data_IF_298441552057
#
_entry.id   IF_298441552057
#
_cell.length_a   1.000
_cell.length_b   1.000
_cell.length_c   1.000
_cell.angle_alpha   90.00
_cell.angle_beta   90.00
_cell.angle_gamma   90.00
#
_symmetry.space_group_name_H-M   'P 1'
#
loop_
_entity.id
_entity.type
_entity.pdbx_description
1 polymer ?
#
# COMPACT_ATOMS: atom_id res chain seq x y z
N UNK A 1 40.23 -5.96 -6.03
CA UNK A 1 39.43 -6.23 -4.63
C UNK A 1 38.85 -4.88 -4.46
N UNK A 2 37.30 -4.59 -4.66
CA UNK A 2 36.26 -3.54 -4.04
C UNK A 2 36.48 -3.85 -2.42
N UNK A 3 36.91 -2.60 -1.76
CA UNK A 3 36.72 -2.20 -0.64
C UNK A 3 35.04 -1.59 -0.34
N UNK A 4 34.07 -1.98 -0.65
CA UNK A 4 32.10 -1.63 0.19
C UNK A 4 32.63 -0.39 0.80
N UNK A 5 32.85 0.56 0.88
CA UNK A 5 32.71 1.58 2.00
C UNK A 5 31.52 2.02 2.15
N UNK A 6 30.49 0.83 2.78
CA UNK A 6 29.18 1.16 3.05
C UNK A 6 29.33 1.82 4.64
N UNK A 7 29.40 3.70 4.08
CA UNK A 7 29.02 4.74 4.94
C UNK A 7 28.35 4.41 6.06
N UNK A 8 28.55 4.87 7.26
CA UNK A 8 27.95 4.76 8.50
C UNK A 8 26.27 4.88 8.37
N UNK A 9 25.35 4.00 9.09
CA UNK A 9 24.17 4.31 9.05
C UNK A 9 23.79 5.28 8.67
N UNK A 10 22.18 5.55 8.43
CA UNK A 10 22.02 7.16 8.49
C UNK A 10 21.47 7.42 9.84
N UNK A 11 21.85 8.23 10.61
CA UNK A 11 21.05 8.55 11.95
C UNK A 11 19.73 8.36 12.29
N UNK A 12 19.05 8.22 13.01
CA UNK A 12 17.58 8.17 13.09
C UNK A 12 16.87 9.42 12.68
N UNK A 13 17.34 10.25 13.21
CA UNK A 13 17.06 11.62 12.72
C UNK A 13 16.76 12.12 11.44
N UNK A 14 17.97 11.77 10.12
CA UNK A 14 17.80 11.85 8.90
C UNK A 14 16.57 10.82 8.34
N UNK A 15 16.54 9.70 8.92
CA UNK A 15 15.33 9.01 8.60
C UNK A 15 14.15 9.67 8.58
N UNK A 16 13.49 10.22 10.46
CA UNK A 16 11.97 10.63 10.46
C UNK A 16 12.36 11.78 9.61
N UNK A 17 13.20 13.10 9.66
CA UNK A 17 13.53 13.80 8.60
C UNK A 17 12.65 13.78 6.75
N UNK A 18 13.42 12.51 6.21
CA UNK A 18 12.87 12.00 5.09
C UNK A 18 11.59 11.91 5.08
N UNK A 19 11.02 10.87 6.02
CA UNK A 19 9.76 10.42 6.38
C UNK A 19 8.70 11.89 6.44
N UNK A 20 8.80 12.75 6.65
CA UNK A 20 8.48 14.07 7.09
C UNK A 20 8.08 14.37 5.98
N UNK A 21 9.46 14.86 5.21
CA UNK A 21 9.53 15.53 3.84
C UNK A 21 8.01 14.88 3.06
N UNK A 22 8.45 13.11 2.40
CA UNK A 22 7.26 12.37 2.28
C UNK A 22 6.11 12.78 2.42
N UNK A 23 5.74 12.61 4.08
CA UNK A 23 3.98 12.92 4.48
C UNK A 23 3.70 14.12 4.51
N UNK A 24 4.75 15.12 4.39
CA UNK A 24 4.23 16.52 4.09
C UNK A 24 3.95 16.69 1.99
N UNK A 25 4.64 15.77 1.41
CA UNK A 25 4.28 15.59 -0.05
C UNK A 25 2.82 15.07 -0.28
N UNK A 26 2.81 13.40 0.52
CA UNK A 26 1.08 13.28 0.20
C UNK A 26 0.25 14.01 0.79
N UNK A 27 0.72 14.90 2.12
CA UNK A 27 -0.70 15.41 2.52
C UNK A 27 -0.79 17.09 1.52
N UNK A 28 0.49 17.63 0.36
CA UNK A 28 -0.33 17.74 -0.29
C UNK A 28 -0.93 18.06 -1.39
N UNK A 29 -0.60 16.29 -1.38
CA UNK A 29 -1.15 15.52 -2.91
C UNK A 29 -2.51 14.91 -1.63
N UNK A 30 -3.80 15.42 -0.73
CA UNK A 30 -4.47 14.70 -0.36
C UNK A 30 -5.84 14.37 -1.16
N UNK A 31 -6.06 15.32 -1.76
CA UNK A 31 -7.27 14.37 -2.64
C UNK A 31 -7.25 13.67 -4.02
N UNK A 32 -5.74 13.51 -3.70
CA UNK A 32 -5.54 12.70 -4.74
C UNK A 32 -4.96 11.14 -4.30
N UNK A 33 -4.35 11.58 -2.95
CA UNK A 33 -3.63 10.18 -2.33
C UNK A 33 -4.58 9.52 -1.28
N UNK A 34 -5.67 10.24 -1.02
CA UNK A 34 -7.05 9.57 -0.19
C UNK A 34 -7.89 8.49 -1.05
N UNK A 35 -8.07 8.86 -2.53
CA UNK A 35 -8.35 7.62 -3.08
C UNK A 35 -7.69 6.79 -3.80
N UNK A 36 -5.84 6.82 -3.70
CA UNK A 36 -4.98 6.57 -4.22
C UNK A 36 -4.69 5.08 -2.83
N UNK A 37 -4.93 5.71 -1.53
CA UNK A 37 -4.67 4.51 -0.73
C UNK A 37 -5.41 3.82 -0.31
N UNK A 38 -7.00 4.14 -0.60
CA UNK A 38 -7.89 3.32 0.00
C UNK A 38 -8.58 2.52 -1.17
N UNK A 39 -8.66 3.38 -2.53
CA UNK A 39 -9.77 2.55 -3.77
C UNK A 39 -9.30 1.28 -4.02
N UNK A 40 -7.50 1.66 -4.18
CA UNK A 40 -7.11 -0.19 -4.31
C UNK A 40 -7.14 -1.07 -3.28
N UNK A 41 -7.18 -1.33 -2.34
CA UNK A 41 -7.68 -2.03 -1.41
C UNK A 41 -8.93 -2.16 -1.19
N UNK A 42 -9.57 -1.44 -1.09
CA UNK A 42 -11.12 -1.33 -1.62
C UNK A 42 -11.70 -2.85 -2.80
N UNK A 43 -11.21 -2.16 -3.40
CA UNK A 43 -11.22 -3.07 -5.12
C UNK A 43 -10.48 -4.23 -5.01
N UNK A 44 -9.78 -4.50 -4.32
CA UNK A 44 -9.06 -5.84 -4.07
C UNK A 44 -9.69 -6.79 -3.22
N UNK A 45 -10.83 -6.41 -2.46
CA UNK A 45 -11.88 -6.76 -1.09
C UNK A 45 -12.91 -7.20 -2.22
N UNK A 46 -13.52 -6.50 -3.29
CA UNK A 46 -14.14 -6.70 -3.85
C UNK A 46 -14.10 -7.96 -4.79
N UNK A 47 -13.21 -8.15 -5.42
CA UNK A 47 -12.44 -9.11 -6.34
C UNK A 47 -11.92 -10.19 -5.61
N UNK A 48 -11.07 -10.44 -4.54
CA UNK A 48 -11.05 -11.45 -3.77
C UNK A 48 -11.71 -12.20 -2.62
N UNK A 49 -12.43 -10.74 -2.22
CA UNK A 49 -13.64 -11.39 -1.02
C UNK A 49 -14.88 -11.89 -1.53
N UNK A 50 -15.50 -10.81 -2.50
CA UNK A 50 -16.45 -10.69 -2.35
C UNK A 50 -16.97 -11.63 -3.58
N UNK A 51 -15.69 -12.02 -4.75
CA UNK A 51 -16.44 -12.59 -6.18
C UNK A 51 -16.41 -14.38 -5.79
N UNK A 52 -15.48 -14.41 -4.56
CA UNK A 52 -15.75 -16.30 -4.23
C UNK A 52 -17.10 -16.11 -3.32
N UNK A 53 -17.13 -15.66 -2.30
CA UNK A 53 -18.87 -15.62 -1.97
C UNK A 53 -19.75 -15.45 -2.63
N UNK A 54 -19.85 -14.44 -3.65
CA UNK A 54 -21.11 -14.76 -4.55
C UNK A 54 -20.95 -16.26 -5.28
N UNK A 55 -19.93 -16.58 -5.72
CA UNK A 55 -19.65 -17.99 -6.15
C UNK A 55 -20.21 -19.26 -5.19
N UNK A 56 -19.87 -18.86 -4.06
CA UNK A 56 -20.13 -19.94 -3.05
C UNK A 56 -21.51 -19.83 -2.39
N UNK A 57 -22.27 -18.76 -2.81
CA UNK A 57 -23.45 -18.17 -2.69
C UNK A 57 -24.48 -18.92 -4.05
N UNK A 58 -24.29 -18.79 -5.25
CA UNK A 58 -24.53 -19.71 -6.15
C UNK A 58 -24.45 -21.20 -6.36
N UNK A 59 -23.64 -21.45 -5.86
CA UNK A 59 -23.34 -23.30 -5.88
C UNK A 59 -24.13 -23.47 -4.95
N UNK A 60 -24.07 -22.94 -3.47
CA UNK A 60 -25.10 -23.58 -2.40
C UNK A 60 -26.62 -23.41 -3.08
N UNK A 61 -27.28 -22.40 -3.74
CA UNK A 61 -28.41 -21.99 -3.91
C UNK A 61 -28.98 -23.35 -5.48
N UNK A 62 -28.13 -23.85 -6.12
CA UNK A 62 -27.81 -24.38 -7.06
C UNK A 62 -27.68 -26.30 -6.82
N UNK A 63 -27.33 -26.26 -5.32
CA UNK A 63 -27.57 -27.76 -4.74
C UNK A 63 -28.97 -27.74 -3.85
N UNK A 64 -29.62 -26.72 -3.21
CA UNK A 64 -30.46 -27.03 -2.97
C UNK A 64 -32.19 -26.69 -3.71
N UNK A 65 -31.98 -26.28 -4.81
CA UNK A 65 -32.59 -25.98 -6.13
C UNK A 65 -32.29 -26.88 -7.08
N UNK A 66 -33.20 -27.66 -7.40
CA UNK A 66 -32.42 -29.19 -8.02
C UNK A 66 -32.79 -28.69 -9.40
N UNK A 67 -31.82 -28.12 -10.56
CA UNK A 67 -31.60 -27.56 -11.71
C UNK A 67 -31.61 -26.04 -11.82
N UNK A 68 -30.19 -25.99 -12.15
CA UNK A 68 -29.95 -24.49 -12.80
C UNK A 68 -30.60 -24.08 -14.52
N UNK A 69 -31.35 -23.93 -14.72
CA UNK A 69 -32.43 -23.73 -15.84
C UNK A 69 -31.35 -22.57 -16.65
N UNK A 70 -30.46 -22.48 -18.10
CA UNK A 70 -30.38 -21.05 -18.39
C UNK A 70 -30.72 -19.73 -17.95
N UNK A 71 -32.09 -19.70 -18.07
CA UNK A 71 -32.44 -18.10 -17.95
C UNK A 71 -32.66 -17.79 -16.36
N UNK A 72 -32.51 -18.39 -15.27
CA UNK A 72 -32.38 -18.66 -14.35
C UNK A 72 -30.93 -18.16 -13.51
N UNK A 73 -30.04 -18.72 -14.38
CA UNK A 73 -28.48 -18.72 -13.91
C UNK A 73 -28.33 -17.05 -14.48
N UNK A 74 -28.50 -16.71 -16.07
CA UNK A 74 -28.12 -15.69 -16.57
C UNK A 74 -28.14 -14.28 -15.61
N UNK A 75 -29.02 -13.84 -14.75
CA UNK A 75 -29.04 -12.61 -14.07
C UNK A 75 -28.08 -12.76 -13.04
N UNK A 76 -27.54 -13.95 -12.57
CA UNK A 76 -26.90 -13.76 -11.37
C UNK A 76 -25.20 -13.77 -12.44
N UNK A 77 -25.20 -14.53 -13.19
CA UNK A 77 -23.52 -14.37 -13.71
C UNK A 77 -22.99 -12.79 -14.60
N UNK A 78 -24.48 -12.49 -14.78
CA UNK A 78 -24.24 -10.72 -15.26
C UNK A 78 -24.12 -9.76 -13.84
N UNK A 79 -24.87 -10.07 -12.53
CA UNK A 79 -24.59 -9.33 -11.51
C UNK A 79 -23.74 -9.58 -11.14
N UNK A 80 -22.96 -10.86 -10.83
CA UNK A 80 -21.50 -11.37 -10.79
C UNK A 80 -20.70 -10.73 -11.35
N UNK A 81 -20.85 -10.75 -13.10
CA UNK A 81 -20.06 -9.66 -13.68
C UNK A 81 -20.02 -8.25 -13.52
N UNK A 82 -20.96 -7.71 -13.19
CA UNK A 82 -20.78 -6.62 -12.83
C UNK A 82 -20.52 -6.07 -11.58
N UNK A 83 -20.65 -7.21 -10.69
CA UNK A 83 -19.82 -6.25 -9.90
C UNK A 83 -18.54 -6.59 -9.94
N UNK A 84 -18.01 -7.65 -10.43
CA UNK A 84 -16.41 -7.68 -10.96
C UNK A 84 -15.61 -6.81 -11.41
N UNK A 85 -16.70 -6.40 -12.32
CA UNK A 85 -15.95 -5.12 -13.30
C UNK A 85 -16.52 -3.29 -12.68
N UNK A 86 -16.88 -3.52 -11.89
CA UNK A 86 -16.82 -2.36 -10.73
C UNK A 86 -16.08 -2.47 -9.88
N UNK A 87 -15.74 -3.36 -9.13
CA UNK A 87 -14.78 -3.58 -8.44
C UNK A 87 -13.27 -3.42 -9.05
N UNK A 88 -12.93 -3.71 -10.26
CA UNK A 88 -11.83 -3.59 -11.12
C UNK A 88 -12.15 -2.12 -11.62
N UNK A 89 -12.82 -1.49 -11.70
CA UNK A 89 -12.95 -0.12 -12.59
C UNK A 89 -12.38 0.86 -11.01
N UNK A 90 -13.21 0.27 -9.88
CA UNK A 90 -12.41 1.13 -8.64
C UNK A 90 -10.71 0.86 -8.34
N UNK A 91 -10.46 -0.35 -8.48
CA UNK A 91 -9.29 -0.59 -8.52
C UNK A 91 -8.33 0.64 -9.44
N UNK A 92 -8.93 -0.09 -10.53
CA UNK A 92 -8.38 0.85 -12.06
C UNK A 92 -8.03 2.24 -11.31
N UNK A 93 -9.19 2.83 -10.78
CA UNK A 93 -9.37 4.06 -10.52
C UNK A 93 -8.39 4.68 -9.13
N UNK A 94 -8.30 3.80 -8.04
CA UNK A 94 -7.23 3.98 -6.99
C UNK A 94 -6.20 4.12 -7.76
N UNK A 95 -5.56 2.74 -8.76
CA UNK A 95 -4.03 3.07 -9.59
C UNK A 95 -3.99 4.37 -10.31
N UNK A 96 -4.41 4.72 -11.03
CA UNK A 96 -4.30 5.82 -11.56
C UNK A 96 -3.99 6.72 -10.77
N UNK A 97 -4.90 7.28 -9.87
CA UNK A 97 -4.54 8.10 -8.54
C UNK A 97 -3.40 8.04 -7.48
N UNK A 98 -3.02 6.62 -8.05
CA UNK A 98 -1.64 6.21 -7.01
C UNK A 98 -0.23 6.68 -8.14
N UNK A 99 -0.36 6.25 -9.30
CA UNK A 99 0.69 6.54 -9.98
C UNK A 99 0.35 8.41 -10.33
N UNK A 100 -0.49 9.23 -9.88
CA UNK A 100 -0.30 10.49 -10.56
C UNK A 100 0.26 11.16 -8.83
N UNK A 101 -0.31 10.59 -8.09
CA UNK A 101 0.84 10.89 -6.30
C UNK A 101 2.42 10.85 -6.84
N UNK A 102 2.44 9.29 -7.18
CA UNK A 102 4.07 9.17 -7.04
C UNK A 102 4.80 10.61 -8.52
N UNK A 103 4.11 10.49 -9.62
CA UNK A 103 4.43 11.33 -10.73
C UNK A 103 4.61 12.76 -9.87
N UNK A 104 3.47 13.08 -9.47
CA UNK A 104 3.63 14.63 -9.15
C UNK A 104 4.25 14.79 -7.52
N UNK A 105 4.12 13.64 -7.04
CA UNK A 105 5.46 13.72 -5.68
C UNK A 105 7.06 13.36 -6.10
N UNK A 106 7.36 13.00 -6.92
CA UNK A 106 8.70 12.51 -7.46
C UNK A 106 8.97 13.46 -8.14
N UNK A 107 8.24 14.24 -8.96
CA UNK A 107 8.59 15.47 -9.71
C UNK A 107 9.26 17.07 -8.78
N UNK A 108 8.18 16.64 -7.54
CA UNK A 108 8.41 17.64 -6.63
C UNK A 108 9.97 17.65 -5.91
N UNK A 109 10.02 16.59 -5.43
CA UNK A 109 11.18 15.83 -4.42
C UNK A 109 12.44 16.31 -5.59
N UNK A 110 12.56 16.00 -6.66
CA UNK A 110 14.01 16.29 -7.78
C UNK A 110 13.73 17.69 -7.69
N UNK A 111 12.82 18.65 -8.60
CA UNK A 111 13.01 19.69 -8.44
C UNK A 111 13.47 20.66 -7.28
N UNK A 112 12.79 20.29 -5.99
CA UNK A 112 13.02 21.13 -4.74
C UNK A 112 14.81 20.71 -4.45
N UNK A 113 14.74 19.45 -4.08
CA UNK A 113 16.17 18.81 -4.05
C UNK A 113 17.00 19.37 -4.89
N UNK A 114 17.05 19.44 -5.72
CA UNK A 114 18.10 20.52 -6.85
C UNK A 114 18.22 21.68 -6.73
N UNK A 115 17.23 22.34 -6.26
CA UNK A 115 17.51 24.01 -5.92
C UNK A 115 18.14 23.70 -4.61
N UNK A 116 17.83 23.36 -4.07
CA UNK A 116 18.65 23.03 -2.82
C UNK A 116 19.98 22.71 -2.36
N UNK A 117 20.13 22.13 -3.37
CA UNK A 117 21.65 21.80 -4.34
C UNK A 117 22.51 22.64 -4.46
N UNK A 118 21.63 23.68 -5.93
CA UNK A 118 22.39 24.44 -6.33
C UNK A 118 22.48 25.67 -5.59
N UNK A 119 21.56 26.06 -4.14
CA UNK A 119 21.58 27.18 -3.29
C UNK A 119 23.10 26.58 -2.49
N UNK A 120 24.26 25.52 -2.41
CA UNK A 120 25.22 25.75 -2.24
C UNK A 120 26.15 26.49 -2.34
N UNK A 121 27.17 26.81 -1.50
CA UNK A 121 28.63 27.43 -1.47
C UNK A 121 29.88 26.58 -2.60
N UNK A 122 30.55 27.35 -3.62
CA UNK A 122 31.17 26.26 -4.03
C UNK A 122 32.50 25.17 -3.68
N UNK A 123 32.54 25.92 -2.20
CA UNK A 123 33.53 24.88 -1.10
C UNK A 123 32.87 23.91 -1.14
N UNK A 124 31.43 23.60 -1.55
CA UNK A 124 30.61 22.30 -0.98
C UNK A 124 31.11 21.40 -2.03
N UNK A 125 31.05 22.12 -3.27
CA UNK A 125 31.38 21.38 -4.59
C UNK A 125 32.76 20.95 -4.63
N UNK A 126 33.21 21.65 -4.33
CA UNK A 126 35.02 21.54 -3.75
C UNK A 126 35.29 20.23 -3.38
N UNK A 127 34.48 19.75 -2.38
CA UNK A 127 34.52 18.59 -1.11
C UNK A 127 33.73 17.35 -1.80
N UNK A 128 33.05 17.92 -2.67
CA UNK A 128 31.78 16.97 -3.40
C UNK A 128 31.77 16.20 -4.21
N UNK A 129 31.80 15.02 -5.27
CA UNK A 129 31.60 15.06 -6.47
C UNK A 129 30.09 15.40 -6.81
N UNK A 130 29.93 16.28 -7.59
CA UNK A 130 28.65 16.81 -8.57
C UNK A 130 27.94 15.72 -8.72
N UNK A 131 28.12 14.50 -9.48
CA UNK A 131 27.82 13.43 -9.88
C UNK A 131 27.06 12.55 -8.67
N UNK A 132 27.44 12.40 -7.38
CA UNK A 132 27.45 11.84 -6.71
C UNK A 132 26.12 12.49 -6.10
N UNK A 133 26.06 13.67 -5.70
CA UNK A 133 24.97 14.48 -4.98
C UNK A 133 23.87 14.58 -6.04
N UNK A 134 24.16 14.99 -7.41
CA UNK A 134 22.67 14.57 -8.26
C UNK A 134 22.22 13.35 -8.10
N UNK A 135 22.82 12.06 -7.72
CA UNK A 135 22.58 10.70 -7.96
C UNK A 135 21.78 10.89 -6.29
N UNK A 136 22.35 11.15 -5.42
CA UNK A 136 21.46 11.72 -4.05
C UNK A 136 20.15 11.69 -4.25
N UNK A 137 19.82 13.45 -4.55
CA UNK A 137 18.84 14.13 -4.78
C UNK A 137 17.68 13.11 -5.39
N UNK A 138 18.06 12.21 -7.42
CA UNK A 138 16.99 11.78 -7.94
C UNK A 138 17.37 10.32 -6.94
N UNK A 139 18.08 9.78 -5.76
CA UNK A 139 17.84 8.40 -5.45
C UNK A 139 16.69 8.62 -4.04
N UNK A 140 16.61 9.99 -3.81
CA UNK A 140 15.96 10.47 -2.67
C UNK A 140 14.51 10.75 -2.86
N UNK A 141 14.37 11.23 -3.99
CA UNK A 141 12.98 11.70 -4.93
C UNK A 141 12.05 10.28 -4.95
N UNK A 142 13.25 8.92 -5.35
CA UNK A 142 12.71 7.76 -6.43
C UNK A 142 12.24 7.34 -4.74
N UNK A 143 12.64 7.23 -3.78
CA UNK A 143 12.36 6.56 -2.93
C UNK A 143 11.01 6.39 -2.04
N UNK A 144 10.57 8.08 -2.54
CA UNK A 144 9.18 8.43 -2.00
C UNK A 144 8.04 7.71 -2.73
N UNK A 145 8.15 6.61 -3.68
CA UNK A 145 7.28 5.80 -4.66
C UNK A 145 7.37 4.53 -3.48
N UNK A 146 9.05 4.25 -3.55
CA UNK A 146 8.83 2.91 -2.45
C UNK A 146 8.09 3.32 -1.22
N UNK A 147 8.11 4.50 -0.38
CA UNK A 147 7.47 4.86 0.80
C UNK A 147 5.74 4.57 0.56
N UNK A 148 5.81 5.50 -0.36
CA UNK A 148 3.95 5.65 -1.25
C UNK A 148 3.52 4.13 -1.82
N UNK A 149 4.12 3.50 -2.23
CA UNK A 149 3.78 1.91 -2.45
C UNK A 149 3.75 0.99 -1.11
N UNK A 150 4.87 1.16 -0.09
CA UNK A 150 4.90 0.48 0.67
C UNK A 150 3.49 0.46 1.77
N UNK A 151 3.08 2.01 1.99
CA UNK A 151 1.90 2.19 2.52
C UNK A 151 0.76 1.64 1.93
N UNK A 152 0.76 1.50 0.66
CA UNK A 152 -0.58 1.58 0.12
C UNK A 152 -0.38 0.23 -0.22
N UNK A 153 0.38 -1.04 -0.69
CA UNK A 153 -0.01 -2.34 -0.60
C UNK A 153 0.63 -3.00 0.79
N UNK A 154 1.31 -2.54 1.64
CA UNK A 154 1.61 -3.69 2.63
C UNK A 154 1.05 -2.95 3.83
N UNK A 155 1.13 -1.87 4.16
CA UNK A 155 0.33 -1.12 5.22
C UNK A 155 -1.68 -1.16 4.98
N UNK A 156 -1.94 -0.74 3.78
CA UNK A 156 -3.59 -0.34 3.92
C UNK A 156 -3.99 -1.70 3.01
N UNK A 157 -3.32 -1.98 2.80
CA UNK A 157 -3.57 -3.50 1.82
C UNK A 157 -3.78 -4.77 2.63
N UNK A 158 -2.86 -4.44 4.21
CA UNK A 158 -3.43 -5.51 5.28
C UNK A 158 -4.33 -4.83 6.17
N UNK A 159 -3.94 -3.95 6.11
CA UNK A 159 -4.94 -2.98 7.55
C UNK A 159 -6.70 -3.04 7.17
N UNK A 160 -6.82 -2.77 5.92
CA UNK A 160 -8.31 -2.76 5.69
C UNK A 160 -8.81 -4.06 5.45
N UNK A 161 -8.34 -4.94 4.98
CA UNK A 161 -9.34 -6.26 4.90
C UNK A 161 -9.46 -7.05 6.66
N UNK A 162 -8.28 -6.42 6.95
CA UNK A 162 -8.54 -6.87 8.74
C UNK A 162 -9.24 -6.25 9.36
N UNK A 163 -9.36 -5.11 9.30
CA UNK A 163 -10.82 -4.29 9.83
C UNK A 163 -11.45 -4.80 9.15
N UNK A 164 -11.93 -5.00 8.05
CA UNK A 164 -12.98 -5.74 7.22
C UNK A 164 -13.36 -6.76 8.04
N UNK A 165 -12.35 -7.70 8.17
CA UNK A 165 -12.76 -8.93 8.53
C UNK A 165 -13.16 -8.92 9.74
N UNK A 166 -12.97 -8.17 10.70
CA UNK A 166 -12.65 -7.75 12.25
C UNK A 166 -14.59 -7.69 12.33
N UNK A 167 -14.66 -6.76 11.52
CA UNK A 167 -16.05 -5.91 11.69
C UNK A 167 -17.38 -6.89 11.36
N UNK A 168 -16.61 -7.82 10.29
CA UNK A 168 -17.56 -8.51 9.73
C UNK A 168 -18.16 -9.81 10.81
N UNK A 169 -16.71 -10.38 11.16
CA UNK A 169 -16.78 -11.32 11.98
C UNK A 169 -17.37 -11.14 13.55
N UNK A 170 -17.25 -9.69 13.75
CA UNK A 170 -18.11 -9.33 14.89
C UNK A 170 -19.76 -9.49 15.00
N UNK A 171 -19.81 -9.33 13.74
CA UNK A 171 -21.46 -9.70 13.52
C UNK A 171 -22.20 -10.70 13.64
N UNK A 172 -20.80 -11.85 13.53
CA UNK A 172 -21.24 -13.14 13.64
C UNK A 172 -20.93 -13.71 15.00
N UNK A 173 -20.11 -13.87 15.40
CA UNK A 173 -19.56 -14.50 16.72
C UNK A 173 -18.56 -13.67 17.33
N UNK A 174 -18.29 -12.20 18.35
CA UNK A 174 -17.40 -11.48 18.85
C UNK A 174 -15.79 -12.50 19.37
N UNK A 175 -16.21 -13.62 19.51
CA UNK A 175 -15.52 -14.13 20.72
C UNK A 175 -14.48 -14.59 19.59
N UNK A 176 -14.60 -15.39 17.99
CA UNK A 176 -13.25 -14.98 17.25
C UNK A 176 -13.03 -14.09 16.73
N UNK A 177 -13.24 -12.52 17.74
CA UNK A 177 -12.60 -11.98 17.07
C UNK A 177 -11.49 -11.35 17.88
N UNK A 178 -12.00 -12.03 18.94
CA UNK A 178 -11.05 -11.66 20.40
C UNK A 178 -9.53 -13.10 20.00
N UNK A 179 -10.44 -14.16 19.98
CA UNK A 179 -9.20 -14.89 19.45
C UNK A 179 -8.43 -14.35 18.16
N UNK A 180 -8.92 -14.06 17.05
CA UNK A 180 -8.01 -13.15 15.95
C UNK A 180 -6.95 -12.44 16.80
N UNK A 181 -7.22 -11.48 17.26
CA UNK A 181 -6.30 -10.47 18.28
C UNK A 181 -5.33 -11.40 19.20
N UNK A 182 -6.34 -12.03 20.09
CA UNK A 182 -4.95 -13.04 20.82
C UNK A 182 -3.71 -13.64 19.94
N UNK A 183 -4.32 -14.07 19.03
CA UNK A 183 -3.42 -15.48 17.90
C UNK A 183 -2.08 -14.20 17.40
N UNK A 184 -2.85 -12.67 16.88
CA UNK A 184 -1.76 -11.96 16.55
C UNK A 184 -1.10 -11.31 17.79
N UNK A 185 -1.48 -11.19 18.69
CA UNK A 185 -0.48 -10.76 19.41
C UNK A 185 0.51 -11.81 19.99
N UNK A 186 -0.32 -12.94 20.13
CA UNK A 186 1.04 -14.13 20.50
C UNK A 186 2.06 -14.59 19.73
N UNK A 187 1.34 -14.22 18.22
CA UNK A 187 2.47 -14.16 17.22
C UNK A 187 3.81 -12.74 17.66
N UNK A 188 2.85 -12.15 17.20
CA UNK A 188 4.31 -10.64 17.63
C UNK A 188 4.87 -10.86 18.86
N UNK A 189 4.33 -11.26 20.20
CA UNK A 189 5.32 -11.88 21.37
C UNK A 189 6.14 -12.79 20.80
N UNK A 190 6.06 -13.74 20.17
CA UNK A 190 6.81 -14.89 20.41
C UNK A 190 7.72 -14.49 18.82
N UNK A 191 7.24 -14.06 17.94
CA UNK A 191 8.28 -13.45 17.02
C UNK A 191 9.76 -12.09 17.46
N UNK A 192 9.02 -11.53 18.01
CA UNK A 192 9.82 -9.89 18.27
C UNK A 192 11.03 -10.49 19.02
N UNK A 193 10.99 -11.68 19.73
CA UNK A 193 12.23 -11.53 20.28
C UNK A 193 13.30 -12.38 19.25
N UNK A 194 12.46 -13.36 18.42
CA UNK A 194 13.18 -13.99 17.61
C UNK A 194 14.08 -13.07 16.67
N UNK A 195 13.62 -11.80 16.25
CA UNK A 195 13.89 -10.90 15.39
C UNK A 195 14.93 -10.29 15.93
N UNK A 196 14.75 -9.54 17.63
CA UNK A 196 15.63 -9.10 17.87
C UNK A 196 17.29 -9.85 18.00
N UNK A 197 16.74 -11.37 17.79
CA UNK A 197 18.27 -11.20 17.77
C UNK A 197 19.53 -12.22 16.79
N UNK A 198 18.31 -11.75 15.66
CA UNK A 198 18.57 -11.37 14.26
C UNK A 198 19.30 -10.46 13.74
N UNK A 199 19.12 -9.07 13.83
CA UNK A 199 19.76 -7.95 14.07
C UNK A 199 20.64 -7.47 14.77
#
# INVERSE_FOLDING_TARGET
>A
MTTDTRGPAPGRSAVVLALRHYGRELLRLRRLALPALLLPAVGNIGIRYVAPLLIAKLAGQAADDGGLTLGRALPYVLGFGLTLLLAEAVWRVGQHCLNRVDALGMEHLYVSGMDELLAKDAAFFHDNFAGSLTKRVLSFGKRFEDFVDTVTYRIVGSLVPLVFGAVVLWSYEPMLVVGLFLMIALTVVAATPLIRRRQ
#
